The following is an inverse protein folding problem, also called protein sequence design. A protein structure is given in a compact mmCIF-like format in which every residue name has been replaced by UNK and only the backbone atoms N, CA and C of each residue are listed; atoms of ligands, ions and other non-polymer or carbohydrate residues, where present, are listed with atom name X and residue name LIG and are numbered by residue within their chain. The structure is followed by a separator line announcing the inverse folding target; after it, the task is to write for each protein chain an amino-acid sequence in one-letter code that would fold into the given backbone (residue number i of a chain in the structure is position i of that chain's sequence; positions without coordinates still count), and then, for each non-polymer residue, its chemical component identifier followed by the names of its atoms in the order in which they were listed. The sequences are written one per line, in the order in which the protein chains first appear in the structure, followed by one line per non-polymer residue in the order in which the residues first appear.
data_IF_851976112794
#
_entry.id   IF_851976112794
#
_cell.length_a   1.000
_cell.length_b   1.000
_cell.length_c   1.000
_cell.angle_alpha   90.00
_cell.angle_beta   90.00
_cell.angle_gamma   90.00
#
_symmetry.space_group_name_H-M   'P 1'
#
loop_
_entity.id
_entity.type
_entity.pdbx_description
1 polymer ?
#
# COMPACT_ATOMS: atom_id res chain seq x y z
N UNK A 1 -12.51 52.82 -27.83
CA UNK A 1 -13.26 52.17 -26.69
C UNK A 1 -12.82 50.77 -26.83
N UNK A 2 -11.79 50.21 -25.95
CA UNK A 2 -10.57 49.93 -25.76
C UNK A 2 -10.54 48.61 -24.70
N UNK A 3 -11.69 48.18 -24.45
CA UNK A 3 -12.24 47.17 -23.42
C UNK A 3 -12.84 45.86 -23.59
N UNK A 4 -13.50 45.70 -24.83
CA UNK A 4 -13.99 44.81 -25.33
C UNK A 4 -12.81 43.21 -25.36
N UNK A 5 -11.98 43.47 -25.44
CA UNK A 5 -11.46 42.08 -26.04
C UNK A 5 -10.55 41.41 -24.72
N UNK A 6 -10.86 41.38 -23.13
CA UNK A 6 -10.45 41.07 -21.87
C UNK A 6 -10.94 40.06 -21.20
N UNK A 7 -12.03 39.83 -21.98
CA UNK A 7 -13.25 38.93 -21.19
C UNK A 7 -13.17 37.61 -21.36
N UNK A 8 -12.53 36.84 -22.69
CA UNK A 8 -12.92 35.92 -23.02
C UNK A 8 -11.91 34.85 -22.56
N UNK A 9 -10.83 35.09 -22.29
CA UNK A 9 -9.90 34.63 -21.14
C UNK A 9 -10.09 33.68 -20.28
N UNK A 10 -10.46 34.02 -18.91
CA UNK A 10 -10.44 33.60 -17.62
C UNK A 10 -11.51 32.19 -17.42
N UNK A 11 -11.80 31.96 -18.73
CA UNK A 11 -12.85 30.68 -18.41
C UNK A 11 -12.07 29.23 -18.26
N UNK A 12 -10.73 29.11 -18.17
CA UNK A 12 -10.10 27.96 -18.67
C UNK A 12 -9.17 27.62 -17.23
N UNK A 13 -9.19 28.35 -16.70
CA UNK A 13 -8.19 27.66 -15.25
C UNK A 13 -9.50 26.83 -14.75
N UNK A 14 -9.59 25.45 -15.18
CA UNK A 14 -9.88 24.41 -14.55
C UNK A 14 -8.95 24.24 -13.35
N UNK A 15 -9.50 24.66 -12.26
CA UNK A 15 -8.93 23.67 -11.42
C UNK A 15 -9.21 22.30 -11.50
N UNK A 16 -7.88 21.76 -11.46
CA UNK A 16 -7.60 20.54 -11.52
C UNK A 16 -7.99 20.06 -10.89
N UNK A 17 -9.82 19.52 -10.16
CA UNK A 17 -9.97 19.70 -8.80
C UNK A 17 -9.36 17.76 -8.84
N UNK A 18 -8.03 18.15 -7.76
CA UNK A 18 -7.62 16.37 -7.70
C UNK A 18 -8.39 16.09 -6.84
N UNK A 19 -9.56 15.03 -7.32
CA UNK A 19 -10.15 14.30 -6.86
C UNK A 19 -9.54 13.47 -6.53
N UNK A 20 -8.88 13.27 -5.39
CA UNK A 20 -8.40 12.94 -3.98
C UNK A 20 -9.92 12.77 -3.72
N UNK A 21 -9.88 11.39 -4.06
CA UNK A 21 -11.72 10.89 -3.11
C UNK A 21 -10.96 10.36 -2.28
N UNK A 22 -11.13 10.45 -0.86
CA UNK A 22 -10.52 10.33 0.40
C UNK A 22 -11.00 8.96 0.26
N UNK A 23 -10.60 7.69 -0.46
CA UNK A 23 -10.96 6.78 0.17
C UNK A 23 -9.51 6.28 0.55
N UNK A 24 -9.63 7.10 1.79
CA UNK A 24 -8.16 6.56 2.97
C UNK A 24 -7.41 5.50 3.13
N UNK A 25 -6.88 5.48 2.75
CA UNK A 25 -6.20 4.03 3.00
C UNK A 25 -6.01 4.19 4.60
N UNK A 26 -6.39 3.00 5.04
CA UNK A 26 -6.11 3.28 6.95
C UNK A 26 -5.27 2.11 6.99
N UNK A 27 -4.45 3.00 8.86
CA UNK A 27 -3.67 1.69 9.02
C UNK A 27 -4.34 0.62 9.61
N UNK A 28 -4.06 -0.64 9.20
CA UNK A 28 -4.04 -1.85 9.63
C UNK A 28 -4.25 -1.93 11.20
N UNK A 29 -5.21 -2.49 12.00
CA UNK A 29 -5.87 -2.04 13.48
C UNK A 29 -4.64 -3.42 14.09
N UNK A 30 -4.71 -2.53 15.18
CA UNK A 30 -3.67 -3.45 16.05
C UNK A 30 -3.85 -4.49 16.60
N UNK A 31 -5.91 -4.84 16.35
CA UNK A 31 -6.38 -6.53 16.31
C UNK A 31 -5.64 -7.41 15.38
N UNK A 32 -5.52 -7.18 14.45
CA UNK A 32 -5.04 -7.76 12.99
C UNK A 32 -3.47 -7.58 12.96
N UNK A 33 -2.71 -6.96 13.64
CA UNK A 33 -1.24 -7.31 13.74
C UNK A 33 -0.98 -7.86 14.70
N UNK A 34 -0.09 -9.07 14.28
CA UNK A 34 0.50 -9.90 15.40
C UNK A 34 1.53 -9.71 15.52
N UNK A 35 2.72 -9.02 14.78
CA UNK A 35 4.38 -9.15 15.33
C UNK A 35 4.67 -7.93 13.95
N UNK A 36 5.89 -7.59 14.65
CA UNK A 36 6.80 -6.94 13.92
C UNK A 36 6.48 -5.27 14.00
N UNK A 37 5.47 -4.48 14.57
CA UNK A 37 4.90 -3.32 14.76
C UNK A 37 6.57 -2.33 15.84
N UNK A 38 7.11 -3.23 16.72
CA UNK A 38 8.01 -2.23 17.54
C UNK A 38 9.31 -2.07 16.60
N UNK A 39 9.94 -0.96 16.52
CA UNK A 39 11.06 -0.97 15.64
C UNK A 39 12.21 -1.05 16.56
N UNK A 40 13.03 -1.88 16.15
CA UNK A 40 14.36 -2.22 16.80
C UNK A 40 15.25 -0.78 16.31
N UNK A 41 16.49 -0.88 16.82
CA UNK A 41 17.58 -0.03 16.60
C UNK A 41 18.19 -0.69 15.02
N UNK A 42 18.11 -0.54 14.11
CA UNK A 42 18.99 -0.86 12.70
C UNK A 42 18.02 -1.64 12.02
N UNK A 43 16.76 -1.55 12.42
CA UNK A 43 15.38 -1.97 11.47
C UNK A 43 14.92 -1.57 9.94
N UNK A 44 14.99 -2.14 9.11
CA UNK A 44 14.01 -1.37 7.92
C UNK A 44 12.97 -1.42 8.05
N UNK A 45 11.91 -0.37 7.49
CA UNK A 45 10.59 -0.50 7.14
C UNK A 45 10.08 -1.01 6.03
N UNK A 46 9.49 -1.88 6.03
CA UNK A 46 8.07 -2.24 4.98
C UNK A 46 7.08 -1.97 5.10
N UNK A 47 6.76 -1.27 3.63
CA UNK A 47 5.44 -0.52 3.76
C UNK A 47 4.25 -0.95 2.89
N UNK A 48 3.37 -2.06 3.33
CA UNK A 48 2.62 -2.68 2.12
C UNK A 48 1.43 -1.90 2.21
N UNK A 49 0.80 -1.35 1.31
CA UNK A 49 -0.50 -0.76 1.03
C UNK A 49 -1.48 -1.87 0.27
N UNK A 50 -2.44 -1.58 0.38
CA UNK A 50 -3.98 -2.65 -0.51
C UNK A 50 -4.57 -1.83 -0.87
N UNK A 51 -4.55 -1.71 -2.26
CA UNK A 51 -5.42 -0.56 -2.94
C UNK A 51 -7.09 -0.58 -2.69
N UNK A 52 -7.23 0.65 -2.76
CA UNK A 52 -9.22 0.43 -2.59
C UNK A 52 -9.55 0.60 -3.91
N UNK A 53 -10.44 -0.66 -3.86
CA UNK A 53 -11.16 -0.72 -5.37
C UNK A 53 -12.83 -1.37 -5.16
N UNK A 54 -13.44 -1.51 -5.83
CA UNK A 54 -15.02 -1.79 -6.17
C UNK A 54 -14.57 -3.28 -5.98
N UNK A 55 -13.56 -3.88 -6.51
CA UNK A 55 -13.06 -5.41 -7.05
C UNK A 55 -12.20 -6.07 -5.77
N UNK A 56 -12.83 -7.10 -5.11
CA UNK A 56 -12.19 -7.54 -3.90
C UNK A 56 -12.94 -7.27 -2.53
N UNK A 57 -14.11 -6.39 -2.36
CA UNK A 57 -14.37 -6.36 -0.97
C UNK A 57 -15.22 -8.04 -0.36
N UNK A 58 -14.54 -7.83 1.00
CA UNK A 58 -14.84 -8.78 1.77
C UNK A 58 -13.62 -10.14 1.59
N UNK A 59 -12.46 -9.47 0.65
CA UNK A 59 -11.49 -10.28 0.35
C UNK A 59 -10.18 -9.86 1.45
N UNK A 60 -9.60 -10.64 2.34
CA UNK A 60 -9.06 -10.30 3.28
C UNK A 60 -7.45 -10.70 2.76
N UNK A 61 -6.18 -10.11 3.32
CA UNK A 61 -4.89 -10.41 2.83
C UNK A 61 -3.87 -10.68 3.98
N UNK A 62 -4.36 -12.34 4.09
CA UNK A 62 -2.93 -12.37 4.87
C UNK A 62 -1.44 -12.14 4.80
N UNK A 63 -0.21 -11.50 5.13
CA UNK A 63 0.92 -11.00 5.22
C UNK A 63 1.55 -11.75 6.08
N UNK A 64 2.70 -13.01 5.52
CA UNK A 64 3.50 -13.59 5.56
C UNK A 64 4.97 -12.93 6.02
N UNK A 65 5.62 -13.14 6.59
CA UNK A 65 7.09 -13.04 7.11
C UNK A 65 8.23 -13.88 7.21
N UNK A 66 9.18 -14.56 6.53
CA UNK A 66 9.61 -15.64 6.44
C UNK A 66 8.68 -16.83 7.15
N UNK A 67 7.61 -16.89 6.26
CA UNK A 67 6.46 -18.20 6.53
C UNK A 67 5.43 -18.14 7.63
N UNK A 68 6.14 -17.01 8.20
CA UNK A 68 5.06 -16.56 9.83
C UNK A 68 3.71 -15.70 9.24
N UNK A 69 2.83 -15.80 9.13
CA UNK A 69 1.69 -14.67 9.59
C UNK A 69 2.48 -13.53 10.46
N UNK A 70 1.96 -12.58 9.98
CA UNK A 70 2.36 -10.98 10.88
C UNK A 70 1.37 -9.96 11.21
N UNK A 71 -0.19 -10.25 9.96
CA UNK A 71 -0.78 -8.95 10.02
C UNK A 71 -2.06 -9.88 8.63
N UNK A 72 -2.89 -9.31 8.82
CA UNK A 72 -4.06 -9.39 8.37
C UNK A 72 -4.51 -8.11 7.67
N UNK A 73 -4.87 -8.13 6.35
CA UNK A 73 -5.00 -7.10 6.06
C UNK A 73 -6.60 -7.07 5.33
N UNK A 74 -7.29 -6.07 5.34
CA UNK A 74 -8.71 -5.17 4.49
C UNK A 74 -8.22 -4.58 3.22
N UNK A 75 -9.19 -4.28 2.31
CA UNK A 75 -8.99 -3.82 1.19
C UNK A 75 -8.85 -2.50 2.06
N UNK A 76 -7.97 -1.72 0.90
CA UNK A 76 -7.60 -0.52 1.51
C UNK A 76 -6.79 0.10 2.89
N UNK A 77 -6.20 -1.20 3.54
CA UNK A 77 -5.20 -0.91 4.74
C UNK A 77 -4.10 -0.75 4.15
N UNK A 78 -3.14 -0.09 5.14
CA UNK A 78 -1.93 0.15 4.89
C UNK A 78 -0.96 -0.64 6.35
N UNK A 79 -0.22 -1.06 6.10
CA UNK A 79 0.79 -2.03 7.04
C UNK A 79 1.92 -1.66 7.19
N UNK A 80 2.53 -0.77 7.93
CA UNK A 80 3.97 -0.83 8.29
C UNK A 80 4.44 -1.85 9.22
N UNK A 81 5.77 -3.00 8.68
CA UNK A 81 6.35 -3.24 9.57
C UNK A 81 7.85 -2.87 10.15
N UNK A 82 8.63 -3.22 10.79
CA UNK A 82 9.49 -2.87 10.90
C UNK A 82 10.40 -4.55 10.76
N UNK A 83 11.41 -5.07 10.27
CA UNK A 83 12.19 -6.17 10.08
C UNK A 83 13.22 -5.42 10.17
N UNK A 84 14.31 -6.47 10.85
CA UNK A 84 15.52 -6.11 10.81
C UNK A 84 16.58 -6.68 9.66
N UNK A 85 17.68 -5.61 9.39
CA UNK A 85 18.16 -5.47 7.80
C UNK A 85 18.37 -6.72 7.09
N UNK A 86 18.38 -7.17 5.85
CA UNK A 86 18.51 -8.02 5.44
C UNK A 86 17.55 -8.93 4.28
N UNK A 87 17.81 -9.86 3.37
CA UNK A 87 17.15 -10.49 2.56
C UNK A 87 15.78 -11.31 3.38
N UNK A 88 14.55 -11.04 3.16
CA UNK A 88 13.49 -11.45 4.17
C UNK A 88 12.18 -11.95 2.69
N UNK A 89 11.78 -13.22 3.53
CA UNK A 89 10.40 -13.36 2.07
C UNK A 89 9.05 -12.61 2.45
N UNK A 90 8.81 -11.84 1.96
CA UNK A 90 7.36 -11.46 1.95
C UNK A 90 6.67 -11.70 1.58
N UNK A 91 5.25 -12.58 2.16
CA UNK A 91 4.60 -13.44 1.21
C UNK A 91 3.22 -12.80 1.53
N UNK A 92 2.08 -12.91 0.33
CA UNK A 92 1.12 -12.80 0.93
C UNK A 92 -0.12 -13.59 0.27
N UNK A 93 -1.12 -13.58 0.97
CA UNK A 93 -2.06 -14.81 0.94
C UNK A 93 -3.55 -14.57 1.21
N UNK A 94 -4.19 -14.21 -0.52
CA UNK A 94 -5.84 -13.40 -0.31
C UNK A 94 -6.21 -14.52 0.34
N UNK A 95 -7.50 -14.55 1.30
CA UNK A 95 -8.05 -15.42 2.16
C UNK A 95 -9.54 -14.91 1.98
N UNK A 96 -10.71 -15.15 2.24
CA UNK A 96 -12.26 -15.26 2.53
C UNK A 96 -13.20 -15.25 1.64
N UNK A 97 -13.80 -13.90 0.75
CA UNK A 97 -13.96 -14.13 -0.55
C UNK A 97 -13.43 -14.26 -1.79
N UNK A 98 -11.87 -14.37 -1.04
CA UNK A 98 -11.06 -14.85 -2.33
C UNK A 98 -10.14 -15.72 -2.03
N UNK A 99 -9.89 -16.56 -3.27
CA UNK A 99 -9.52 -17.96 -3.14
C UNK A 99 -8.30 -17.42 -4.53
N UNK A 100 -6.89 -17.40 -4.05
CA UNK A 100 -6.01 -17.55 -5.08
C UNK A 100 -4.64 -18.03 -4.42
N UNK A 101 -3.46 -18.49 -5.01
CA UNK A 101 -2.22 -18.93 -4.76
C UNK A 101 -1.63 -17.94 -3.70
N UNK A 102 -0.62 -18.52 -2.95
CA UNK A 102 0.04 -17.94 -2.26
C UNK A 102 1.32 -17.06 -3.39
N UNK A 103 1.40 -15.51 -3.30
CA UNK A 103 2.41 -14.89 -3.85
C UNK A 103 3.66 -14.59 -2.61
N UNK A 104 4.76 -14.75 -3.12
CA UNK A 104 5.40 -14.68 -2.77
C UNK A 104 6.99 -13.66 -3.08
N UNK A 105 7.15 -12.38 -2.46
CA UNK A 105 8.55 -11.62 -3.11
C UNK A 105 9.43 -11.22 -2.25
N UNK A 106 10.95 -11.61 -2.60
CA UNK A 106 12.28 -11.25 -2.22
C UNK A 106 12.14 -9.84 -1.82
N UNK A 107 12.31 -9.50 -0.33
CA UNK A 107 12.42 -8.28 0.32
C UNK A 107 13.75 -8.27 1.22
N UNK A 108 15.02 -7.57 0.20
CA UNK A 108 15.92 -7.03 0.65
C UNK A 108 15.92 -5.86 1.16
N UNK A 109 16.62 -5.99 2.03
CA UNK A 109 15.89 -4.18 2.99
C UNK A 109 17.24 -4.05 3.62
N UNK A 110 18.50 -2.72 3.47
CA UNK A 110 19.62 -2.38 3.95
C UNK A 110 18.78 -1.96 6.00
N UNK A 111 19.52 -1.50 6.74
CA UNK A 111 19.35 -0.84 7.82
C UNK A 111 18.76 0.45 8.01
N UNK A 112 17.71 1.09 8.15
CA UNK A 112 17.01 1.83 7.95
C UNK A 112 16.19 2.35 6.63
N UNK A 113 16.45 1.25 5.67
CA UNK A 113 15.89 1.53 4.33
C UNK A 113 14.41 1.10 4.79
N UNK A 114 13.20 1.30 3.67
CA UNK A 114 11.80 2.00 3.60
C UNK A 114 11.87 1.11 2.26
N UNK A 115 11.11 0.31 1.92
CA UNK A 115 10.87 -0.36 1.11
C UNK A 115 8.57 -0.86 0.96
N UNK A 116 8.32 0.26 0.01
CA UNK A 116 7.01 0.04 -0.33
C UNK A 116 6.32 -1.18 -1.50
N UNK A 117 5.55 -1.69 -0.92
CA UNK A 117 5.14 -3.00 -1.70
C UNK A 117 3.54 -2.41 -1.51
N UNK A 118 2.69 -2.56 -2.81
CA UNK A 118 1.22 -2.40 -3.05
C UNK A 118 0.70 -4.14 -3.42
N UNK A 119 -0.43 -4.13 -3.22
CA UNK A 119 -1.31 -5.13 -3.21
C UNK A 119 -2.66 -4.24 -3.68
N UNK A 120 -3.01 -5.17 -5.37
CA UNK A 120 -4.08 -4.27 -6.40
C UNK A 120 -5.55 -5.19 -5.32
N UNK A 121 -6.15 -4.02 -5.87
CA UNK A 121 -7.43 -4.22 -5.57
C UNK A 121 -7.86 -5.67 -5.78
N UNK A 122 -7.46 -6.28 -6.72
CA UNK A 122 -8.05 -7.72 -7.21
C UNK A 122 -7.92 -8.46 -6.05
N UNK A 123 -6.68 -8.53 -5.00
CA UNK A 123 -6.53 -9.09 -4.53
C UNK A 123 -4.96 -10.59 -4.82
N UNK A 124 -4.76 -10.15 -6.38
CA UNK A 124 -3.94 -11.06 -7.19
C UNK A 124 -2.52 -10.02 -7.29
N UNK A 125 -1.59 -10.63 -6.89
CA UNK A 125 -0.20 -10.27 -7.09
C UNK A 125 0.44 -9.11 -5.70
N UNK A 126 1.30 -9.55 -5.68
CA UNK A 126 2.35 -8.60 -4.83
C UNK A 126 2.96 -7.72 -5.64
N UNK A 127 3.48 -6.57 -5.63
CA UNK A 127 4.75 -5.61 -6.20
C UNK A 127 5.09 -5.04 -5.80
N UNK A 128 6.23 -4.97 -5.47
CA UNK A 128 7.03 -3.84 -5.17
C UNK A 128 6.80 -2.27 -5.52
N UNK A 129 6.45 -1.95 -4.96
CA UNK A 129 6.37 -0.19 -5.45
C UNK A 129 7.49 -0.02 -5.64
N UNK A 130 8.40 -0.02 -6.89
CA UNK A 130 9.28 0.76 -7.18
C UNK A 130 9.36 2.66 -6.67
N UNK A 131 9.84 3.18 -5.59
CA UNK A 131 9.76 4.42 -5.56
C UNK A 131 9.45 5.14 -7.01
N UNK A 132 8.68 5.55 -7.19
CA UNK A 132 8.60 6.66 -8.90
C UNK A 132 8.90 7.83 -8.25
N UNK A 133 10.21 8.05 -8.33
CA UNK A 133 11.00 9.28 -8.34
C UNK A 133 9.83 10.29 -9.10
N UNK A 134 9.45 11.20 -8.20
CA UNK A 134 9.43 12.52 -8.86
C UNK A 134 9.86 13.23 -9.86
#
# INVERSE_FOLDING_TARGET
MRQLAIAAVVLLAGCATQNERHVGIHDVPSSTVFALQDPAGGDATLNIVRDQGLWGAGCSSAIYVDDKVVADMEIGQQLVLHVPAGTRKLGMMPHGACSADRVDVDASVGQGETKNFSIPASGEGLAAQTATKS
#
